data_IF_155594873816
#
_entry.id   IF_155594873816
#
_cell.length_a   1.000
_cell.length_b   1.000
_cell.length_c   1.000
_cell.angle_alpha   90.00
_cell.angle_beta   90.00
_cell.angle_gamma   90.00
#
_symmetry.space_group_name_H-M   'P 1'
#
loop_
_entity.id
_entity.type
_entity.pdbx_description
1 polymer ?
#
# COMPACT_ATOMS: atom_id res chain seq x y z
N UNK A 1 -14.47 -47.58 10.12
CA UNK A 1 -13.87 -47.21 8.79
C UNK A 1 -13.88 -45.82 9.48
N UNK A 2 -12.33 -45.23 10.49
CA UNK A 2 -11.81 -43.74 10.96
C UNK A 2 -11.57 -42.67 10.13
N UNK A 3 -12.92 -42.07 9.48
CA UNK A 3 -12.48 -40.68 9.01
C UNK A 3 -11.53 -39.56 9.69
N UNK A 4 -10.05 -39.63 9.40
CA UNK A 4 -9.66 -38.74 9.83
C UNK A 4 -9.95 -37.00 9.71
N UNK A 5 -10.10 -36.13 10.89
CA UNK A 5 -10.18 -35.17 10.44
C UNK A 5 -9.13 -33.87 10.24
N UNK A 6 -8.95 -33.78 8.86
CA UNK A 6 -8.52 -32.85 8.22
C UNK A 6 -9.32 -31.10 8.80
N UNK A 7 -8.00 -30.12 8.53
CA UNK A 7 -8.15 -28.67 9.51
C UNK A 7 -8.91 -28.53 7.89
N UNK A 8 -9.44 -27.54 7.91
CA UNK A 8 -9.89 -26.71 6.64
C UNK A 8 -8.90 -25.11 6.63
N UNK A 9 -7.58 -25.99 6.39
CA UNK A 9 -6.52 -24.64 6.22
C UNK A 9 -6.56 -24.05 4.99
N UNK A 10 -7.16 -24.71 3.75
CA UNK A 10 -7.02 -24.18 3.09
C UNK A 10 -7.60 -23.73 1.87
N UNK A 11 -9.19 -23.69 2.18
CA UNK A 11 -10.35 -23.17 1.74
C UNK A 11 -9.67 -21.94 1.99
N UNK A 12 -10.32 -21.04 0.67
CA UNK A 12 -10.65 -19.55 0.73
C UNK A 12 -11.73 -19.00 1.77
N UNK A 13 -11.70 -17.72 2.06
CA UNK A 13 -12.76 -17.99 3.38
C UNK A 13 -13.96 -17.63 2.42
N UNK A 14 -15.29 -18.41 2.45
CA UNK A 14 -16.29 -18.56 1.21
C UNK A 14 -17.11 -17.13 2.27
N UNK A 15 -16.79 -16.06 2.30
CA UNK A 15 -17.84 -14.58 2.60
C UNK A 15 -18.83 -14.58 1.83
N UNK A 16 -20.50 -14.56 2.34
CA UNK A 16 -21.37 -15.01 2.00
C UNK A 16 -21.89 -13.41 0.70
N UNK A 17 -21.02 -12.54 0.53
CA UNK A 17 -21.44 -11.44 -0.48
C UNK A 17 -20.59 -11.41 -1.76
N UNK A 18 -21.12 -12.26 -3.09
CA UNK A 18 -20.98 -11.66 -4.05
C UNK A 18 -20.54 -10.62 -4.46
N UNK A 19 -18.72 -10.17 -4.54
CA UNK A 19 -17.90 -9.42 -5.42
C UNK A 19 -17.69 -10.37 -6.62
N UNK A 20 -17.71 -9.83 -7.49
CA UNK A 20 -17.68 -10.49 -9.08
C UNK A 20 -16.01 -11.11 -8.87
N UNK A 21 -15.95 -12.08 -9.46
CA UNK A 21 -14.44 -12.91 -9.91
C UNK A 21 -13.57 -11.72 -9.94
N UNK A 22 -13.51 -11.07 -10.76
CA UNK A 22 -12.69 -10.48 -11.07
C UNK A 22 -12.10 -9.35 -9.75
N UNK A 23 -12.95 -9.12 -8.52
CA UNK A 23 -12.50 -8.70 -7.03
C UNK A 23 -11.56 -9.42 -6.36
N UNK A 24 -11.35 -11.00 -6.97
CA UNK A 24 -11.20 -12.08 -6.04
C UNK A 24 -9.41 -12.37 -5.99
N UNK A 25 -8.95 -11.66 -7.08
CA UNK A 25 -7.31 -11.13 -7.55
C UNK A 25 -6.79 -9.99 -7.00
N UNK A 26 -7.18 -8.93 -6.41
CA UNK A 26 -7.03 -8.05 -5.97
C UNK A 26 -7.07 -8.15 -3.76
N UNK A 27 -7.42 -9.63 -3.49
CA UNK A 27 -7.58 -9.79 -2.24
C UNK A 27 -5.90 -9.95 -1.30
N UNK A 28 -5.38 -10.26 -2.19
CA UNK A 28 -3.89 -10.87 -1.78
C UNK A 28 -3.12 -10.18 -2.87
N UNK A 29 -2.20 -9.49 -2.24
CA UNK A 29 -1.09 -8.16 -3.32
C UNK A 29 -0.19 -9.45 -3.25
N UNK A 30 0.18 -9.94 -4.39
CA UNK A 30 0.99 -11.00 -5.15
C UNK A 30 2.68 -10.90 -3.88
N UNK A 31 3.03 -11.77 -3.64
CA UNK A 31 4.38 -11.75 -3.07
C UNK A 31 5.37 -10.83 -4.10
N UNK A 32 5.38 -11.27 -5.36
CA UNK A 32 6.32 -10.77 -6.39
C UNK A 32 6.56 -9.32 -6.30
N UNK A 33 5.19 -8.76 -6.43
CA UNK A 33 5.02 -7.20 -6.36
C UNK A 33 5.96 -6.60 -4.94
N UNK A 34 5.41 -7.09 -3.81
CA UNK A 34 5.79 -6.92 -2.82
C UNK A 34 7.49 -7.08 -2.57
N UNK A 35 8.16 -8.07 -3.14
CA UNK A 35 9.54 -7.95 -3.49
C UNK A 35 10.22 -6.90 -4.32
N UNK A 36 9.45 -6.10 -4.77
CA UNK A 36 10.14 -5.06 -5.84
C UNK A 36 10.19 -3.65 -4.72
N UNK A 37 9.47 -3.57 -3.74
CA UNK A 37 9.31 -2.49 -2.37
C UNK A 37 10.49 -2.04 -2.24
N UNK A 38 11.09 -1.44 -2.21
CA UNK A 38 12.12 -0.55 -1.56
C UNK A 38 11.78 0.76 -1.07
N UNK A 39 11.64 1.07 0.24
CA UNK A 39 10.96 2.50 0.51
C UNK A 39 12.95 3.38 0.69
N UNK A 40 14.12 3.19 0.44
CA UNK A 40 15.10 3.76 0.59
C UNK A 40 15.07 4.99 0.10
N UNK A 41 14.04 5.45 -0.82
CA UNK A 41 14.29 6.91 -1.21
C UNK A 41 12.97 8.06 -0.79
N UNK A 42 12.09 7.43 0.14
CA UNK A 42 11.41 7.71 0.96
C UNK A 42 11.45 8.09 2.29
N UNK A 43 11.68 9.61 2.78
CA UNK A 43 12.06 9.86 3.90
C UNK A 43 10.21 9.86 4.95
N UNK A 44 9.25 9.92 4.44
CA UNK A 44 7.89 9.73 5.58
C UNK A 44 6.87 9.25 4.02
N UNK A 45 5.96 8.42 4.99
CA UNK A 45 4.46 8.57 4.39
C UNK A 45 3.19 9.02 4.82
N UNK A 46 2.34 9.51 4.93
CA UNK A 46 1.01 10.09 5.89
C UNK A 46 -0.16 9.19 4.95
N UNK A 47 -0.80 8.45 5.76
CA UNK A 47 -1.71 7.93 5.25
C UNK A 47 -3.16 8.84 6.02
N UNK A 48 -4.15 9.22 5.39
CA UNK A 48 -5.12 10.09 5.73
C UNK A 48 -6.35 9.75 5.07
N UNK A 49 -7.25 9.34 5.65
CA UNK A 49 -8.40 8.27 5.71
C UNK A 49 -9.76 9.06 6.85
N UNK A 50 -10.65 8.73 6.38
CA UNK A 50 -12.15 8.64 7.42
C UNK A 50 -12.80 7.54 8.10
N UNK A 51 -12.45 6.37 8.75
CA UNK A 51 -13.15 4.95 9.32
C UNK A 51 -14.31 4.65 8.61
N UNK A 52 -15.19 5.54 8.56
CA UNK A 52 -16.45 5.86 8.75
C UNK A 52 -16.80 6.41 7.35
N UNK A 53 -15.96 6.56 6.40
CA UNK A 53 -16.32 6.73 4.93
C UNK A 53 -16.34 5.49 4.28
N UNK A 54 -17.05 5.25 3.25
CA UNK A 54 -17.24 4.23 2.55
C UNK A 54 -15.77 5.10 1.30
N UNK A 55 -15.55 3.08 1.07
CA UNK A 55 -14.21 3.31 0.44
C UNK A 55 -12.85 3.24 1.19
N UNK A 56 -12.92 3.29 2.21
CA UNK A 56 -11.45 3.69 3.05
C UNK A 56 -11.31 2.09 3.29
N UNK A 57 -11.28 1.34 3.13
CA UNK A 57 -10.66 -0.33 2.84
C UNK A 57 -9.41 -0.50 2.32
N UNK A 58 -9.16 -0.06 1.01
CA UNK A 58 -8.28 -0.40 0.47
C UNK A 58 -6.87 0.20 1.17
N UNK A 59 -6.50 1.84 1.23
CA UNK A 59 -6.31 2.85 2.78
C UNK A 59 -5.69 1.75 3.62
N UNK A 60 -6.59 1.34 4.56
CA UNK A 60 -6.59 0.80 5.41
C UNK A 60 -5.40 -0.36 5.31
N UNK A 61 -5.75 -1.36 4.51
CA UNK A 61 -4.91 -2.44 4.60
C UNK A 61 -3.36 -1.94 3.44
N UNK A 62 -3.47 -0.99 3.33
CA UNK A 62 -2.26 -0.82 2.36
C UNK A 62 -1.03 -0.15 3.95
N UNK A 63 -2.19 0.54 4.27
CA UNK A 63 -1.40 0.98 5.76
C UNK A 63 -0.76 0.30 6.57
N UNK A 64 -1.61 -0.92 6.78
CA UNK A 64 -1.22 -1.84 8.05
C UNK A 64 -0.35 -2.94 7.35
N UNK A 65 0.05 -2.92 6.05
CA UNK A 65 1.01 -3.92 4.99
C UNK A 65 2.44 -3.19 5.28
N UNK A 66 2.42 -1.76 4.64
CA UNK A 66 3.55 -1.07 5.07
C UNK A 66 4.13 -0.60 6.33
N UNK A 67 3.19 -0.98 7.32
CA UNK A 67 4.06 -0.84 8.79
C UNK A 67 4.20 -2.16 9.00
N UNK A 68 4.58 -3.50 8.54
CA UNK A 68 5.18 -4.57 8.78
C UNK A 68 6.49 -4.48 8.86
N UNK A 69 7.31 -4.92 10.31
CA UNK A 69 8.57 -4.92 9.71
C UNK A 69 9.41 -5.08 8.60
N UNK A 70 8.51 -6.37 7.91
CA UNK A 70 9.29 -7.36 7.13
C UNK A 70 9.64 -5.72 6.16
N UNK A 71 8.73 -5.34 5.65
CA UNK A 71 8.71 -4.62 4.51
C UNK A 71 9.70 -2.76 4.89
N UNK A 72 9.29 -2.28 6.10
CA UNK A 72 10.39 -1.63 6.79
C UNK A 72 12.25 -1.77 6.66
N UNK A 73 12.24 -3.08 6.88
CA UNK A 73 13.45 -2.89 6.87
C UNK A 73 14.23 -2.84 5.72
N UNK A 74 13.84 -2.08 4.57
CA UNK A 74 14.51 -1.87 3.56
C UNK A 74 14.81 0.03 3.64
N UNK A 75 14.09 0.30 4.84
CA UNK A 75 14.29 1.53 4.97
C UNK A 75 13.56 2.27 6.55
N UNK A 76 14.13 1.54 7.82
CA UNK A 76 14.04 2.04 9.05
C UNK A 76 13.92 3.46 9.39
N UNK A 77 14.31 4.51 8.71
CA UNK A 77 14.05 5.69 8.84
C UNK A 77 12.91 6.12 8.51
N UNK A 78 12.46 5.66 7.66
CA UNK A 78 10.97 5.95 6.66
C UNK A 78 10.15 6.14 7.59
N UNK A 79 9.37 7.32 7.97
CA UNK A 79 8.45 7.41 8.67
C UNK A 79 6.80 7.25 8.55
N UNK A 80 5.90 6.66 9.35
CA UNK A 80 4.80 6.33 8.88
C UNK A 80 3.94 6.61 9.52
N UNK A 81 3.04 7.71 8.91
CA UNK A 81 1.82 8.50 10.22
C UNK A 81 0.81 7.92 9.51
N UNK A 82 -0.24 7.98 10.38
CA UNK A 82 -1.29 7.70 10.12
C UNK A 82 -2.28 9.12 10.77
N UNK A 83 -3.00 9.78 10.04
CA UNK A 83 -4.09 10.89 10.12
C UNK A 83 -5.34 10.15 9.88
N UNK A 84 -6.33 10.64 10.82
CA UNK A 84 -7.37 9.61 11.04
C UNK A 84 -8.22 11.12 11.08
N UNK A 85 -8.95 11.30 10.24
CA UNK A 85 -10.72 11.96 10.39
C UNK A 85 -11.84 11.88 10.59
N UNK A 86 -12.29 12.71 10.69
CA UNK A 86 -13.65 12.37 10.63
C UNK A 86 -14.73 13.31 9.51
N UNK A 87 -13.97 14.42 8.87
CA UNK A 87 -14.45 15.25 8.02
C UNK A 87 -14.63 14.29 6.63
N UNK A 88 -15.29 14.92 5.41
CA UNK A 88 -15.70 14.64 4.36
C UNK A 88 -14.63 14.30 3.34
N UNK A 89 -13.44 14.77 3.71
CA UNK A 89 -12.15 14.44 2.62
C UNK A 89 -11.71 13.23 2.19
N UNK A 90 -11.50 13.11 1.29
CA UNK A 90 -11.12 11.83 0.13
C UNK A 90 -10.35 11.20 0.81
N UNK A 91 -10.07 10.55 0.85
CA UNK A 91 -8.58 8.99 1.77
C UNK A 91 -7.63 9.46 0.65
N UNK A 92 -6.70 9.50 1.37
CA UNK A 92 -5.13 9.90 0.15
C UNK A 92 -3.89 9.67 1.33
N UNK A 93 -2.75 8.71 0.41
CA UNK A 93 -1.62 8.62 1.07
C UNK A 93 -0.91 9.96 0.68
N UNK A 94 0.22 10.49 1.03
CA UNK A 94 1.47 11.70 0.65
C UNK A 94 2.65 10.77 0.93
N UNK A 95 3.43 10.63 -0.11
CA UNK A 95 4.50 9.84 0.13
C UNK A 95 5.49 11.38 -0.03
N UNK A 96 6.73 11.72 0.99
CA UNK A 96 7.35 12.67 0.96
C UNK A 96 8.88 11.80 0.60
N UNK A 97 9.21 12.25 -0.81
CA UNK A 97 10.87 11.51 -0.85
C UNK A 97 12.00 12.19 -0.57
N UNK A 98 12.67 11.75 -0.13
CA UNK A 98 14.09 12.43 0.39
C UNK A 98 14.78 13.13 -0.89
N UNK A 99 16.09 14.40 -0.80
CA UNK A 99 16.66 15.05 -1.27
C UNK A 99 18.09 14.57 -2.01
N UNK A 100 17.86 13.38 -1.16
CA UNK A 100 19.43 12.49 -1.84
C UNK A 100 19.30 11.53 -2.45
N UNK A 101 18.06 11.20 -3.32
CA UNK A 101 17.66 10.12 -4.49
C UNK A 101 17.26 11.16 -5.12
N UNK A 102 17.26 12.26 -5.54
CA UNK A 102 16.93 13.45 -6.43
C UNK A 102 17.80 13.21 -7.87
N UNK A 103 16.93 12.75 -9.13
CA UNK A 103 17.47 12.69 -10.66
C UNK A 103 16.85 13.32 -11.97
N UNK A 104 17.80 13.61 -11.86
CA UNK A 104 17.38 14.78 -13.35
C UNK A 104 16.16 14.44 -14.56
N UNK A 105 15.63 12.78 -14.37
CA UNK A 105 14.94 12.63 -15.07
C UNK A 105 13.49 12.10 -14.60
N UNK A 106 13.41 12.23 -13.30
CA UNK A 106 12.27 12.02 -12.93
C UNK A 106 11.11 13.40 -12.70
N UNK A 107 9.74 12.94 -13.16
CA UNK A 107 8.78 13.39 -13.59
C UNK A 107 8.45 14.73 -12.16
N UNK A 108 8.99 14.71 -11.26
CA UNK A 108 8.90 14.92 -9.60
C UNK A 108 10.02 15.16 -9.32
N UNK A 109 10.21 16.76 -9.10
CA UNK A 109 11.50 17.46 -8.47
C UNK A 109 12.27 16.53 -7.18
N UNK A 110 13.41 17.30 -6.78
CA UNK A 110 13.81 16.95 -5.33
C UNK A 110 12.86 17.46 -4.64
N UNK A 111 12.79 16.58 -3.42
CA UNK A 111 12.31 16.57 -2.26
C UNK A 111 10.14 16.62 -2.37
N UNK A 112 9.94 16.88 -3.38
CA UNK A 112 8.56 16.37 -3.98
C UNK A 112 8.12 15.62 -2.96
N UNK A 113 6.04 16.03 -2.67
CA UNK A 113 5.07 14.75 -2.60
C UNK A 113 5.05 14.19 -3.59
N UNK A 114 4.49 12.95 -3.46
CA UNK A 114 3.47 12.18 -4.42
C UNK A 114 2.21 12.16 -2.94
N UNK A 115 0.92 12.74 -3.95
CA UNK A 115 -0.31 12.58 -3.52
C UNK A 115 -1.06 11.95 -4.33
N UNK A 116 -1.27 10.45 -3.53
CA UNK A 116 -2.26 9.41 -4.52
C UNK A 116 -3.61 9.48 -3.29
N UNK A 117 -4.61 9.90 -4.27
CA UNK A 117 -5.77 9.67 -4.09
C UNK A 117 -6.70 8.10 -3.93
N UNK A 118 -6.86 7.73 -2.88
CA UNK A 118 -7.05 6.13 -3.06
C UNK A 118 -8.83 5.63 -2.94
N UNK A 119 -9.97 6.77 -2.86
CA UNK A 119 -11.10 6.50 -3.36
C UNK A 119 -11.40 5.47 -4.33
N UNK A 120 -11.03 5.84 -5.26
CA UNK A 120 -11.07 4.91 -6.16
C UNK A 120 -9.91 3.64 -6.65
N UNK A 121 -9.21 3.48 -6.27
CA UNK A 121 -8.31 2.98 -6.09
C UNK A 121 -7.84 1.27 -5.41
N UNK A 122 -7.78 0.46 -6.16
CA UNK A 122 -7.06 -0.81 -5.04
C UNK A 122 -5.85 -0.92 -4.76
N UNK A 123 -5.85 -1.56 -3.44
CA UNK A 123 -4.35 -1.47 -2.63
C UNK A 123 -3.29 -2.07 -3.49
N UNK A 124 -3.65 -2.69 -4.45
CA UNK A 124 -2.60 -3.30 -5.51
C UNK A 124 -2.25 -1.99 -6.39
N UNK A 125 -2.97 -1.31 -7.04
CA UNK A 125 -2.62 -0.02 -7.70
C UNK A 125 -1.61 1.13 -7.10
N UNK A 126 -2.23 1.41 -5.90
CA UNK A 126 -1.47 2.09 -4.92
C UNK A 126 -0.52 1.89 -4.44
N UNK A 127 0.12 0.18 -4.27
CA UNK A 127 1.37 -0.34 -4.14
C UNK A 127 2.07 0.13 -5.49
N UNK A 128 1.66 -0.07 -6.51
CA UNK A 128 2.52 -0.08 -8.05
C UNK A 128 3.04 1.16 -8.46
N UNK A 129 1.96 1.95 -8.10
CA UNK A 129 2.39 3.68 -7.70
C UNK A 129 3.58 3.90 -6.94
N UNK A 130 3.26 3.56 -5.94
CA UNK A 130 4.61 3.71 -4.77
C UNK A 130 5.93 2.99 -5.26
N UNK A 131 5.29 1.93 -5.71
CA UNK A 131 7.13 0.95 -5.63
C UNK A 131 7.81 1.69 -7.72
N UNK A 132 6.77 1.79 -8.80
CA UNK A 132 7.39 2.75 -9.73
C UNK A 132 8.13 3.76 -9.59
N UNK A 133 7.37 4.70 -8.37
CA UNK A 133 8.34 5.77 -8.06
C UNK A 133 9.23 6.02 -7.36
N UNK A 134 9.40 4.76 -6.59
CA UNK A 134 10.68 4.62 -6.04
C UNK A 134 12.01 3.99 -6.53
N UNK A 135 11.23 3.05 -7.43
CA UNK A 135 12.51 2.80 -8.61
C UNK A 135 12.65 3.59 -9.41
N UNK A 136 12.10 4.71 -10.18
CA UNK A 136 12.36 5.78 -10.83
C UNK A 136 13.62 6.33 -10.36
N UNK A 137 13.71 6.78 -8.87
CA UNK A 137 14.41 7.26 -8.16
C UNK A 137 15.76 6.93 -7.31
N UNK A 138 15.75 5.02 -7.91
CA UNK A 138 16.71 4.46 -7.56
C UNK A 138 18.06 4.28 -8.61
N UNK A 139 16.94 4.22 -9.66
CA UNK A 139 17.85 4.26 -11.08
C UNK A 139 19.27 5.23 -11.35
N UNK A 140 19.73 5.85 -9.70
CA UNK A 140 20.89 6.91 -10.10
C UNK A 140 22.11 5.83 -10.49
#
# INVERSE_FOLDING_TARGET
>A
MRMAFQKASGLAPVIKFFRSPLALNDLFIDRRILTQLNLKPVKSIAFTFNPFFSRTFSIRNLCSLLNSPRWRSSNENCLIKVNVRSDMTEPQIQVHFSKFFANSLTRIAAGDILVIKTENLSDREALEIIITQCQERLLT
#
